data_IF_006051936161
#
_entry.id   IF_006051936161
#
_cell.length_a   1.000
_cell.length_b   1.000
_cell.length_c   1.000
_cell.angle_alpha   90.00
_cell.angle_beta   90.00
_cell.angle_gamma   90.00
#
_symmetry.space_group_name_H-M   'P 1'
#
loop_
_entity.id
_entity.type
_entity.pdbx_description
1 polymer ?
#
# COMPACT_ATOMS: atom_id res chain seq x y z
N UNK A 1 22.32 -7.77 -23.20
CA UNK A 1 22.18 -9.03 -22.52
C UNK A 1 22.65 -8.88 -21.13
N UNK A 2 23.93 -8.49 -20.74
CA UNK A 2 23.91 -8.31 -19.18
C UNK A 2 22.62 -7.70 -18.48
N UNK A 3 22.31 -6.59 -19.04
CA UNK A 3 21.05 -6.39 -18.72
C UNK A 3 19.90 -7.21 -18.22
N UNK A 4 19.37 -7.89 -19.29
CA UNK A 4 18.20 -9.15 -19.07
C UNK A 4 18.84 -9.92 -17.96
N UNK A 5 20.02 -10.32 -17.69
CA UNK A 5 20.59 -11.55 -16.66
C UNK A 5 20.30 -10.83 -15.50
N UNK A 6 20.37 -9.06 -15.41
CA UNK A 6 20.56 -8.54 -13.99
C UNK A 6 19.58 -8.33 -13.68
N UNK A 7 18.40 -8.17 -14.39
CA UNK A 7 17.13 -7.30 -14.45
C UNK A 7 16.23 -8.96 -13.98
N UNK A 8 16.57 -10.38 -14.38
CA UNK A 8 16.56 -11.56 -13.75
C UNK A 8 16.33 -11.58 -12.79
N UNK A 9 17.95 -11.73 -12.53
CA UNK A 9 18.87 -12.32 -10.77
C UNK A 9 18.57 -11.29 -9.61
N UNK A 10 18.37 -9.89 -10.05
CA UNK A 10 18.38 -8.95 -8.73
C UNK A 10 16.54 -9.30 -8.21
N UNK A 11 15.42 -9.28 -8.68
CA UNK A 11 14.41 -10.02 -7.77
C UNK A 11 14.76 -10.68 -6.99
N UNK A 12 15.20 -12.02 -8.04
CA UNK A 12 15.58 -13.36 -7.23
C UNK A 12 16.52 -12.94 -5.85
N UNK A 13 17.58 -12.21 -5.45
CA UNK A 13 18.10 -11.61 -4.90
C UNK A 13 17.59 -11.18 -3.79
N UNK A 14 16.51 -10.17 -4.44
CA UNK A 14 15.56 -9.85 -3.06
C UNK A 14 15.16 -10.21 -2.15
N UNK A 15 14.05 -11.49 -3.02
CA UNK A 15 13.35 -12.82 -2.81
C UNK A 15 13.95 -13.30 -1.37
N UNK A 16 15.48 -13.66 -1.92
CA UNK A 16 16.24 -14.51 -0.92
C UNK A 16 16.25 -13.74 -0.05
N UNK A 17 17.02 -12.45 0.09
CA UNK A 17 17.07 -11.91 1.55
C UNK A 17 15.82 -11.32 2.37
N UNK A 18 14.21 -11.30 1.49
CA UNK A 18 13.70 -10.94 2.57
C UNK A 18 12.79 -12.60 2.76
N UNK A 19 13.06 -13.62 1.96
CA UNK A 19 13.19 -15.19 2.57
C UNK A 19 13.83 -15.61 3.82
N UNK A 20 14.77 -14.81 3.65
CA UNK A 20 16.42 -15.50 4.90
C UNK A 20 15.39 -14.60 6.26
N UNK A 21 15.17 -13.32 6.01
CA UNK A 21 14.67 -12.31 7.07
C UNK A 21 13.54 -13.39 7.90
N UNK A 22 12.11 -13.61 6.99
CA UNK A 22 10.77 -14.69 7.19
C UNK A 22 11.69 -15.67 7.87
N UNK A 23 12.48 -16.25 7.82
CA UNK A 23 12.78 -18.01 8.16
C UNK A 23 13.87 -17.93 9.71
N UNK A 24 14.66 -16.38 9.70
CA UNK A 24 15.09 -15.98 10.88
C UNK A 24 14.27 -15.44 11.85
N UNK A 25 12.74 -14.41 11.10
CA UNK A 25 11.51 -14.28 12.24
C UNK A 25 10.89 -15.37 12.66
N UNK A 26 10.98 -16.35 12.18
CA UNK A 26 10.37 -17.86 12.50
C UNK A 26 10.95 -18.67 14.28
N UNK A 27 12.33 -18.50 14.08
CA UNK A 27 13.09 -18.88 15.47
C UNK A 27 12.56 -18.16 16.21
N UNK A 28 11.92 -18.95 17.42
CA UNK A 28 11.87 -18.25 18.68
C UNK A 28 12.93 -17.67 19.94
N UNK A 29 14.05 -17.13 19.04
CA UNK A 29 15.29 -16.39 19.32
C UNK A 29 14.93 -15.22 19.99
N UNK A 30 15.41 -14.60 21.01
CA UNK A 30 15.76 -13.31 21.01
C UNK A 30 16.82 -12.52 20.06
N UNK A 31 16.74 -11.03 20.19
CA UNK A 31 17.16 -10.63 19.04
C UNK A 31 19.20 -10.74 18.81
N UNK A 32 19.36 -10.71 20.02
CA UNK A 32 21.19 -10.97 20.62
C UNK A 32 21.24 -12.31 19.53
N UNK A 33 20.47 -13.35 20.48
CA UNK A 33 21.23 -14.80 19.96
C UNK A 33 21.05 -14.66 18.35
N UNK A 34 19.92 -14.15 17.52
CA UNK A 34 19.85 -14.49 16.60
C UNK A 34 21.16 -13.50 15.76
N UNK A 35 21.50 -12.35 16.38
CA UNK A 35 22.61 -11.50 15.72
C UNK A 35 23.76 -12.51 15.79
N UNK A 36 23.89 -12.74 16.77
CA UNK A 36 25.20 -13.53 17.13
C UNK A 36 24.94 -15.08 16.22
N UNK A 37 24.53 -15.57 15.70
CA UNK A 37 23.75 -16.78 14.80
C UNK A 37 24.11 -16.45 13.42
N UNK A 38 24.04 -15.03 13.27
CA UNK A 38 24.00 -14.31 11.82
C UNK A 38 25.90 -14.10 11.68
N UNK A 39 26.15 -13.79 12.78
CA UNK A 39 27.79 -12.99 13.00
C UNK A 39 28.55 -14.72 12.77
N UNK A 40 28.21 -15.53 13.68
CA UNK A 40 28.68 -16.89 13.28
C UNK A 40 28.37 -17.37 11.64
N UNK A 41 27.55 -17.73 11.22
CA UNK A 41 27.87 -17.71 10.15
C UNK A 41 28.85 -17.16 9.18
N UNK A 42 28.59 -15.83 9.09
CA UNK A 42 30.05 -14.75 8.78
C UNK A 42 31.05 -14.63 8.94
N UNK A 43 31.57 -15.63 10.48
CA UNK A 43 32.54 -15.42 11.19
C UNK A 43 33.22 -16.64 10.42
N UNK A 44 32.46 -17.90 10.42
CA UNK A 44 33.31 -19.13 10.08
C UNK A 44 33.16 -18.94 8.68
N UNK A 45 32.73 -18.31 7.45
CA UNK A 45 32.87 -18.09 6.07
C UNK A 45 34.01 -17.30 6.01
N UNK A 46 34.44 -16.38 6.38
CA UNK A 46 35.77 -15.66 6.58
C UNK A 46 36.49 -15.93 6.97
N UNK A 47 36.66 -17.24 8.30
CA UNK A 47 38.33 -17.52 7.89
C UNK A 47 38.63 -18.05 6.72
N UNK A 48 37.64 -18.95 5.57
CA UNK A 48 38.55 -19.38 4.06
C UNK A 48 38.23 -18.38 3.58
N UNK A 49 37.51 -17.69 3.50
CA UNK A 49 37.07 -16.01 2.55
C UNK A 49 36.88 -15.06 3.27
N UNK A 50 38.51 -14.00 3.46
CA UNK A 50 38.01 -13.21 4.08
C UNK A 50 37.23 -12.24 3.25
N UNK A 51 37.38 -11.70 2.05
CA UNK A 51 36.50 -11.32 0.84
C UNK A 51 35.10 -10.67 0.99
N UNK A 52 34.64 -11.86 1.92
CA UNK A 52 33.31 -12.07 2.30
C UNK A 52 32.52 -11.10 4.03
N UNK A 53 33.91 -10.74 4.51
CA UNK A 53 33.21 -9.89 5.59
C UNK A 53 32.83 -8.53 4.61
N UNK A 54 32.56 -7.50 5.66
CA UNK A 54 31.64 -6.06 5.79
C UNK A 54 30.75 -6.13 4.30
N UNK A 55 30.96 -4.65 3.98
CA UNK A 55 29.67 -4.26 3.10
C UNK A 55 30.01 -4.98 1.57
N UNK A 56 30.98 -5.48 1.11
CA UNK A 56 31.81 -6.17 0.03
C UNK A 56 32.11 -4.56 -0.74
N UNK A 57 32.38 -3.16 -0.43
CA UNK A 57 33.00 -2.36 -1.62
C UNK A 57 34.14 -2.50 -1.87
N UNK A 58 34.59 -2.98 -0.74
CA UNK A 58 36.55 -2.85 -1.30
C UNK A 58 36.73 -4.25 -2.26
N UNK A 59 36.04 -5.27 -2.33
CA UNK A 59 36.02 -6.20 -3.48
C UNK A 59 35.61 -5.45 -4.23
N UNK A 60 34.62 -4.81 -4.56
CA UNK A 60 33.73 -4.16 -5.59
C UNK A 60 35.07 -2.99 -6.31
N UNK A 61 35.53 -2.72 -5.05
CA UNK A 61 36.97 -1.33 -5.62
C UNK A 61 38.12 -2.60 -6.74
N UNK A 62 38.75 -3.40 -5.68
CA UNK A 62 39.81 -4.30 -6.45
C UNK A 62 39.21 -5.04 -7.39
N UNK A 63 38.11 -5.34 -8.04
CA UNK A 63 37.37 -5.87 -9.19
C UNK A 63 37.26 -4.94 -10.26
N UNK A 64 37.67 -3.47 -10.06
CA UNK A 64 37.45 -2.47 -10.97
C UNK A 64 39.26 -2.25 -11.29
N UNK A 65 40.22 -2.64 -10.42
CA UNK A 65 41.85 -2.28 -10.77
C UNK A 65 42.16 -3.47 -11.38
N UNK A 66 41.62 -4.89 -10.41
CA UNK A 66 42.68 -5.98 -10.57
C UNK A 66 41.89 -7.10 -11.49
N UNK A 67 42.65 -8.04 -12.15
CA UNK A 67 42.13 -9.07 -12.87
C UNK A 67 41.79 -10.17 -11.62
N UNK A 68 40.57 -10.66 -11.52
CA UNK A 68 40.32 -11.82 -10.59
C UNK A 68 39.99 -13.04 -11.75
N UNK A 69 40.71 -14.12 -11.26
CA UNK A 69 39.87 -15.27 -11.76
C UNK A 69 38.54 -15.66 -11.72
N UNK A 70 37.87 -16.71 -12.65
CA UNK A 70 36.54 -16.64 -12.89
C UNK A 70 35.74 -17.63 -11.63
N UNK A 71 37.04 -18.60 -11.14
CA UNK A 71 36.68 -19.43 -9.87
C UNK A 71 37.09 -18.30 -8.67
N UNK A 72 37.52 -17.18 -8.22
CA UNK A 72 37.25 -17.06 -7.45
C UNK A 72 36.34 -15.94 -6.97
N UNK A 73 35.44 -15.39 -8.32
CA UNK A 73 34.40 -14.34 -8.84
C UNK A 73 33.31 -15.18 -8.55
N UNK A 74 32.88 -16.83 -8.65
CA UNK A 74 32.08 -17.39 -8.48
C UNK A 74 31.96 -17.78 -6.76
N UNK A 75 33.48 -18.49 -6.46
CA UNK A 75 33.24 -18.58 -4.93
C UNK A 75 32.88 -17.72 -4.00
N UNK A 76 33.54 -16.44 -4.75
CA UNK A 76 33.54 -14.90 -3.50
C UNK A 76 31.63 -14.73 -3.39
N UNK A 77 30.60 -14.79 -5.03
CA UNK A 77 29.76 -14.16 -5.11
C UNK A 77 29.35 -15.65 -4.12
N UNK A 78 28.94 -16.74 -4.28
CA UNK A 78 28.27 -17.84 -3.50
C UNK A 78 28.44 -17.97 -2.29
N UNK A 79 29.98 -17.58 -1.40
CA UNK A 79 30.18 -17.21 0.09
C UNK A 79 29.06 -15.93 0.38
N UNK A 80 29.21 -14.65 -0.36
CA UNK A 80 28.70 -13.47 -0.26
C UNK A 80 27.43 -13.13 0.06
N UNK A 81 26.50 -14.42 -1.28
CA UNK A 81 25.20 -14.05 -1.37
C UNK A 81 24.59 -14.81 0.53
N UNK A 82 25.21 -15.55 0.70
CA UNK A 82 25.49 -16.65 2.14
C UNK A 82 25.55 -15.66 3.08
N UNK A 83 26.56 -15.18 3.19
CA UNK A 83 26.92 -14.27 4.19
C UNK A 83 26.06 -12.62 4.40
N UNK A 84 25.54 -12.47 3.12
CA UNK A 84 24.42 -11.18 3.44
C UNK A 84 23.11 -11.77 3.78
N UNK A 85 22.79 -12.86 3.17
CA UNK A 85 21.47 -13.44 3.46
C UNK A 85 21.41 -13.69 4.94
N UNK A 86 22.46 -14.07 6.07
CA UNK A 86 22.55 -14.54 6.96
C UNK A 86 23.04 -13.48 8.10
N UNK A 87 23.36 -12.54 7.40
CA UNK A 87 23.45 -10.75 8.12
C UNK A 87 22.44 -10.28 7.92
N UNK A 88 21.51 -9.81 7.17
CA UNK A 88 20.22 -9.25 6.57
C UNK A 88 18.84 -10.19 7.47
N UNK A 89 19.18 -11.63 7.47
CA UNK A 89 17.93 -12.48 7.81
C UNK A 89 18.47 -12.23 9.75
N UNK A 90 19.42 -11.98 10.15
CA UNK A 90 19.68 -11.66 11.32
C UNK A 90 18.76 -10.81 12.05
N UNK A 91 18.51 -9.67 11.34
CA UNK A 91 17.95 -8.44 12.20
C UNK A 91 19.29 -7.48 12.16
N UNK A 92 20.63 -7.89 11.73
CA UNK A 92 20.77 -6.80 11.81
C UNK A 92 20.87 -5.52 10.86
N UNK A 93 20.79 -4.24 11.28
CA UNK A 93 20.67 -2.63 10.93
C UNK A 93 21.47 -2.70 9.90
N UNK A 94 21.37 -2.81 8.17
CA UNK A 94 22.27 -2.33 7.36
C UNK A 94 21.54 -2.31 5.78
N UNK A 95 22.42 -1.69 4.88
CA UNK A 95 21.71 -1.32 3.76
C UNK A 95 21.86 -2.27 2.98
N UNK A 96 20.95 -2.84 2.18
CA UNK A 96 20.82 -3.46 0.60
C UNK A 96 22.08 -3.24 -0.86
N UNK A 97 22.18 -1.45 -0.36
CA UNK A 97 23.39 -1.09 -1.66
C UNK A 97 24.15 -1.67 -2.32
N UNK A 98 25.20 -1.52 -0.89
CA UNK A 98 26.88 -2.54 -1.20
C UNK A 98 26.60 -3.77 -1.70
N UNK A 99 25.55 -4.44 -1.07
CA UNK A 99 26.08 -5.48 -1.47
C UNK A 99 25.19 -6.40 -3.26
N UNK A 100 24.00 -5.18 -3.23
CA UNK A 100 23.25 -5.33 -4.85
C UNK A 100 24.75 -4.62 -5.82
N UNK A 101 25.11 -3.87 -5.34
CA UNK A 101 26.65 -3.49 -5.98
C UNK A 101 27.91 -4.45 -6.37
N UNK A 102 28.08 -5.59 -5.44
CA UNK A 102 28.98 -6.47 -5.61
C UNK A 102 28.38 -7.28 -5.99
N UNK A 103 27.14 -7.94 -5.92
CA UNK A 103 26.30 -9.25 -6.91
C UNK A 103 26.52 -8.43 -8.28
N UNK A 104 26.26 -7.02 -8.75
CA UNK A 104 26.01 -6.66 -9.51
C UNK A 104 27.55 -6.77 -10.80
N UNK A 105 28.57 -6.14 -9.94
CA UNK A 105 30.16 -6.22 -10.43
C UNK A 105 30.41 -7.64 -10.46
N UNK A 106 30.18 -8.59 -9.61
CA UNK A 106 30.65 -9.64 -9.66
C UNK A 106 30.27 -10.57 -11.11
N UNK A 107 28.67 -10.47 -11.69
CA UNK A 107 28.36 -11.37 -12.52
C UNK A 107 28.65 -10.17 -13.73
N UNK A 108 29.01 -9.15 -13.69
CA UNK A 108 29.55 -8.03 -15.02
C UNK A 108 31.09 -8.76 -15.07
N UNK A 109 31.50 -8.81 -14.12
CA UNK A 109 32.91 -9.71 -14.75
C UNK A 109 33.07 -11.00 -15.23
N UNK A 110 31.99 -11.62 -14.75
CA UNK A 110 31.54 -12.88 -14.95
C UNK A 110 31.01 -13.02 -16.82
N UNK A 111 30.51 -12.37 -16.43
CA UNK A 111 29.67 -12.59 -17.92
C UNK A 111 30.65 -11.52 -19.29
N UNK A 112 31.64 -10.26 -18.36
CA UNK A 112 33.11 -9.96 -19.43
C UNK A 112 34.09 -11.39 -19.69
N UNK A 113 34.19 -11.97 -18.60
CA UNK A 113 35.25 -13.21 -19.06
C UNK A 113 34.43 -14.11 -19.78
N UNK A 114 33.03 -14.25 -19.62
CA UNK A 114 32.22 -15.36 -20.80
C UNK A 114 32.52 -14.79 -22.50
N UNK A 115 32.23 -13.75 -22.42
CA UNK A 115 31.95 -12.81 -23.55
C UNK A 115 33.60 -12.86 -24.38
N UNK A 116 34.29 -12.86 -23.82
CA UNK A 116 35.96 -12.79 -23.78
C UNK A 116 36.54 -13.76 -24.33
N UNK A 117 35.68 -15.26 -23.87
CA UNK A 117 36.21 -16.29 -24.37
C UNK A 117 35.61 -16.83 -25.61
N UNK A 118 34.49 -16.24 -26.00
CA UNK A 118 33.18 -16.23 -27.19
C UNK A 118 34.30 -15.35 -28.34
N UNK A 119 34.26 -14.18 -28.10
CA UNK A 119 34.61 -13.42 -29.30
C UNK A 119 35.94 -12.55 -28.49
N UNK A 120 37.53 -12.82 -28.65
CA UNK A 120 38.26 -12.29 -28.02
C UNK A 120 38.65 -10.88 -28.66
N UNK A 121 38.27 -10.22 -30.13
CA UNK A 121 38.29 -10.06 -31.36
C UNK A 121 37.57 -8.77 -30.90
N UNK A 122 36.31 -8.57 -30.04
CA UNK A 122 35.30 -7.35 -30.01
C UNK A 122 34.86 -7.07 -28.19
N UNK A 123 35.71 -7.61 -26.97
CA UNK A 123 34.98 -7.40 -25.99
C UNK A 123 36.07 -6.23 -25.51
N UNK A 124 34.99 -5.53 -24.57
CA UNK A 124 35.69 -4.44 -23.79
C UNK A 124 36.03 -5.09 -22.70
N UNK A 125 37.34 -4.07 -21.70
CA UNK A 125 38.22 -4.64 -21.02
C UNK A 125 37.22 -4.59 -19.98
N UNK A 126 37.22 -6.21 -19.04
CA UNK A 126 36.70 -6.46 -17.76
C UNK A 126 36.08 -5.80 -16.69
N UNK A 127 36.59 -4.84 -16.51
CA UNK A 127 36.48 -3.41 -15.29
C UNK A 127 34.76 -2.98 -16.23
N UNK A 128 35.09 -2.72 -17.52
CA UNK A 128 33.68 -2.33 -18.64
C UNK A 128 32.81 -3.34 -18.09
N UNK A 129 32.61 -4.13 -18.24
CA UNK A 129 31.92 -4.94 -17.70
C UNK A 129 30.89 -4.84 -16.95
N UNK A 130 32.15 -5.34 -15.28
CA UNK A 130 31.76 -4.88 -13.59
C UNK A 130 31.24 -3.45 -13.74
N UNK A 131 31.45 -2.62 -14.18
CA UNK A 131 30.91 -1.29 -13.84
C UNK A 131 28.78 -1.44 -14.39
N UNK A 132 28.93 -1.86 -15.64
CA UNK A 132 27.44 -1.93 -16.44
C UNK A 132 27.07 -2.77 -15.48
N UNK A 133 27.52 -4.35 -14.66
CA UNK A 133 26.46 -4.88 -14.01
C UNK A 133 26.61 -4.61 -13.01
N UNK A 134 27.13 -3.65 -12.14
CA UNK A 134 26.71 -2.62 -10.73
C UNK A 134 25.56 -2.11 -11.21
N UNK A 135 25.52 -1.36 -12.15
CA UNK A 135 24.24 -0.35 -12.47
C UNK A 135 22.99 -0.91 -12.73
N UNK A 136 23.52 -1.88 -13.56
CA UNK A 136 22.36 -2.91 -14.50
C UNK A 136 21.47 -3.50 -12.67
N UNK A 137 22.21 -4.29 -12.60
CA UNK A 137 21.84 -5.11 -11.19
C UNK A 137 21.38 -4.10 -10.15
N UNK A 138 21.79 -2.62 -9.54
CA UNK A 138 21.23 -1.65 -9.14
C UNK A 138 19.73 -0.68 -9.50
N UNK A 139 19.90 -1.09 -10.51
CA UNK A 139 18.21 -0.21 -11.28
C UNK A 139 17.39 -1.53 -10.91
N UNK A 140 17.76 -2.45 -11.55
CA UNK A 140 17.16 -3.38 -11.34
C UNK A 140 16.30 -3.74 -9.45
N UNK A 141 16.95 -3.85 -8.97
CA UNK A 141 17.08 -3.54 -7.22
C UNK A 141 16.24 -2.98 -7.01
N UNK A 142 16.45 -1.38 -7.11
CA UNK A 142 15.98 0.01 -6.60
C UNK A 142 14.64 0.24 -7.44
N UNK A 143 14.50 -0.59 -8.62
CA UNK A 143 13.17 0.37 -9.79
C UNK A 143 13.32 2.13 -10.21
N UNK A 144 15.33 2.44 -9.64
CA UNK A 144 15.75 3.53 -10.23
C UNK A 144 16.23 3.68 -11.04
N UNK A 145 16.54 3.58 -12.45
CA UNK A 145 17.61 3.57 -13.35
C UNK A 145 18.40 4.71 -13.32
N UNK A 146 17.68 5.64 -13.52
CA UNK A 146 18.58 6.84 -13.74
C UNK A 146 19.72 7.13 -12.39
N UNK A 147 19.02 7.20 -11.19
CA UNK A 147 20.04 6.99 -10.36
C UNK A 147 21.03 6.38 -9.84
N UNK A 148 20.85 4.55 -10.13
CA UNK A 148 21.62 3.79 -10.69
C UNK A 148 23.02 4.41 -11.47
N UNK A 149 22.13 4.41 -13.08
CA UNK A 149 23.76 5.60 -13.97
C UNK A 149 24.65 6.39 -13.07
N UNK A 150 23.46 7.34 -12.62
CA UNK A 150 24.44 8.36 -11.93
C UNK A 150 25.54 8.00 -10.90
N UNK A 151 25.12 7.28 -10.24
CA UNK A 151 25.86 6.81 -9.11
C UNK A 151 26.82 6.05 -9.23
N UNK A 152 26.63 4.55 -10.39
CA UNK A 152 28.11 4.04 -11.17
C UNK A 152 29.09 5.41 -12.18
N UNK A 153 28.06 6.14 -12.45
CA UNK A 153 29.49 7.06 -13.31
C UNK A 153 30.37 8.26 -12.09
N UNK A 154 29.48 8.69 -11.43
CA UNK A 154 30.02 9.58 -10.20
C UNK A 154 31.25 8.45 -9.79
N UNK A 155 31.23 7.17 -9.24
CA UNK A 155 31.64 6.44 -8.51
C UNK A 155 33.15 5.97 -9.26
N UNK A 156 33.26 6.27 -10.59
CA UNK A 156 34.01 5.60 -11.88
C UNK A 156 34.42 6.59 -12.49
N UNK A 157 33.92 7.66 -12.95
CA UNK A 157 34.08 8.87 -13.49
C UNK A 157 34.54 8.05 -15.44
N UNK A 158 33.95 7.33 -15.76
CA UNK A 158 34.01 6.20 -16.87
C UNK A 158 33.40 6.72 -17.77
N UNK A 159 33.62 7.92 -18.83
CA UNK A 159 33.14 7.85 -19.60
C UNK A 159 32.37 7.01 -20.87
N UNK A 160 33.68 6.34 -20.88
CA UNK A 160 33.45 4.88 -22.39
C UNK A 160 32.33 4.07 -21.91
N UNK A 161 31.75 4.20 -20.58
CA UNK A 161 31.64 2.93 -20.32
C UNK A 161 29.44 3.21 -20.02
N UNK A 162 29.52 4.42 -20.20
CA UNK A 162 28.15 5.38 -19.93
C UNK A 162 27.10 4.97 -20.51
N UNK A 163 27.18 5.08 -21.64
CA UNK A 163 26.05 4.53 -23.03
C UNK A 163 25.57 3.05 -22.96
N UNK A 164 26.48 1.90 -22.42
CA UNK A 164 26.43 0.92 -22.31
C UNK A 164 25.63 0.20 -20.90
N UNK A 165 25.88 0.28 -20.09
CA UNK A 165 25.55 1.53 -18.84
C UNK A 165 23.86 1.76 -18.83
N UNK A 166 24.36 2.96 -19.23
CA UNK A 166 22.42 3.61 -19.47
C UNK A 166 21.20 2.49 -20.27
N UNK A 167 21.94 1.80 -20.76
CA UNK A 167 21.18 0.73 -22.17
C UNK A 167 20.96 -0.55 -21.25
N UNK A 168 21.78 -1.05 -20.03
CA UNK A 168 21.04 -1.97 -19.67
C UNK A 168 20.48 -1.80 -18.61
N UNK A 169 20.89 -0.85 -17.49
CA UNK A 169 20.22 -0.01 -16.50
C UNK A 169 18.49 -0.13 -17.06
N UNK A 170 18.05 0.51 -18.25
CA UNK A 170 16.53 0.47 -18.58
C UNK A 170 16.39 -0.45 -19.31
N UNK A 171 16.89 -1.49 -19.79
CA UNK A 171 16.68 -2.87 -19.32
C UNK A 171 16.57 -3.73 -18.76
N UNK A 172 17.58 -3.92 -17.90
CA UNK A 172 17.33 -4.33 -16.43
C UNK A 172 15.94 -3.83 -15.60
N UNK A 173 16.01 -2.81 -15.81
CA UNK A 173 14.53 -1.79 -14.87
C UNK A 173 13.20 -2.78 -15.32
N UNK A 174 13.05 -2.91 -16.85
CA UNK A 174 11.71 -3.24 -17.42
C UNK A 174 11.48 -4.98 -16.84
N UNK A 175 12.25 -5.45 -17.37
CA UNK A 175 12.98 -7.28 -16.95
C UNK A 175 12.13 -7.37 -15.12
N UNK A 176 13.01 -6.51 -15.02
CA UNK A 176 12.51 -6.91 -12.73
C UNK A 176 11.46 -6.10 -12.74
N UNK A 177 10.83 -5.31 -13.57
CA UNK A 177 9.56 -4.60 -13.23
C UNK A 177 8.30 -5.67 -13.69
N UNK A 178 8.62 -6.03 -14.50
CA UNK A 178 7.80 -7.50 -15.35
C UNK A 178 7.62 -8.89 -14.31
N UNK A 179 8.87 -8.95 -14.09
CA UNK A 179 9.20 -10.04 -13.46
C UNK A 179 8.05 -10.15 -11.99
N UNK A 180 8.44 -9.08 -11.04
CA UNK A 180 7.81 -8.79 -10.06
C UNK A 180 6.11 -8.27 -10.03
N UNK A 181 5.32 -7.67 -11.77
CA UNK A 181 3.96 -7.52 -11.62
C UNK A 181 3.71 -8.91 -12.08
N UNK A 182 3.83 -10.02 -12.59
CA UNK A 182 3.32 -11.44 -12.43
C UNK A 182 3.29 -11.96 -11.14
N UNK A 183 4.00 -11.41 -10.41
CA UNK A 183 4.12 -12.21 -8.75
C UNK A 183 2.99 -11.28 -8.41
N UNK A 184 2.34 -10.23 -8.74
CA UNK A 184 1.60 -8.93 -7.63
C UNK A 184 0.28 -9.40 -8.30
N UNK A 185 0.12 -9.55 -9.68
CA UNK A 185 -1.01 -9.81 -10.38
C UNK A 185 -1.61 -11.18 -9.74
N UNK A 186 -1.35 -12.25 -9.37
CA UNK A 186 -1.89 -13.25 -8.25
C UNK A 186 -2.11 -12.84 -7.24
N UNK A 187 -1.56 -12.47 -6.53
CA UNK A 187 -1.96 -11.95 -5.35
C UNK A 187 -3.03 -10.70 -4.87
N UNK A 188 -2.85 -9.53 -5.90
CA UNK A 188 -3.81 -8.87 -6.27
C UNK A 188 -5.47 -9.18 -6.68
N UNK A 189 -5.41 -10.45 -7.67
CA UNK A 189 -6.41 -10.78 -8.30
C UNK A 189 -7.19 -11.93 -7.26
N UNK A 190 -6.23 -12.70 -6.18
CA UNK A 190 -6.70 -13.32 -5.49
C UNK A 190 -7.95 -12.18 -4.10
N UNK A 191 -6.82 -11.31 -3.85
CA UNK A 191 -7.48 -10.22 -2.56
C UNK A 191 -8.42 -9.19 -3.05
N UNK A 192 -8.84 -9.09 -4.82
CA UNK A 192 -10.03 -8.71 -5.18
C UNK A 192 -11.07 -9.42 -5.12
N UNK A 193 -10.91 -10.42 -5.27
CA UNK A 193 -12.00 -11.66 -5.14
C UNK A 193 -12.39 -12.06 -3.72
N UNK A 194 -11.86 -12.36 -2.74
CA UNK A 194 -11.73 -12.68 -1.50
C UNK A 194 -12.88 -11.01 -1.08
N UNK A 195 -12.17 -10.40 -1.29
CA UNK A 195 -12.73 -8.61 -1.04
C UNK A 195 -14.44 -8.48 -1.52
N UNK A 196 -14.26 -8.91 -3.03
CA UNK A 196 -16.29 -8.82 -3.69
C UNK A 196 -16.68 -10.00 -2.85
N UNK A 197 -16.15 -11.27 -2.46
CA UNK A 197 -17.59 -12.12 -2.14
C UNK A 197 -17.35 -11.68 -0.69
N UNK A 198 -16.88 -11.45 0.29
CA UNK A 198 -16.70 -10.71 1.50
C UNK A 198 -17.44 -9.84 1.17
N UNK A 199 -17.53 -8.91 0.59
CA UNK A 199 -18.53 -7.57 0.51
C UNK A 199 -19.70 -8.24 -0.19
N UNK A 200 -19.72 -9.15 -0.62
CA UNK A 200 -21.45 -9.67 -1.08
C UNK A 200 -21.67 -10.44 0.08
N UNK A 201 -21.47 -11.09 0.93
CA UNK A 201 -21.76 -11.24 2.08
C UNK A 201 -22.06 -10.51 3.38
N UNK A 202 -21.70 -9.28 3.21
CA UNK A 202 -22.04 -7.86 3.69
C UNK A 202 -23.09 -7.15 3.36
N UNK A 203 -23.74 -8.01 2.69
CA UNK A 203 -25.06 -6.82 1.88
C UNK A 203 -25.79 -7.01 2.85
N UNK A 204 -26.27 -7.76 4.00
CA UNK A 204 -27.39 -7.77 4.43
C UNK A 204 -27.49 -6.81 5.61
N UNK A 205 -26.74 -6.44 6.16
CA UNK A 205 -26.32 -5.67 7.72
C UNK A 205 -27.33 -4.08 7.41
N UNK A 206 -27.88 -3.77 6.28
CA UNK A 206 -28.09 -2.06 6.70
C UNK A 206 -29.34 -2.46 6.97
N UNK A 207 -30.19 -3.06 7.00
CA UNK A 207 -31.57 -3.26 7.63
C UNK A 207 -31.43 -3.25 9.15
N UNK A 208 -30.10 -3.96 10.12
CA UNK A 208 -30.11 -4.08 11.10
C UNK A 208 -29.57 -2.99 11.97
N UNK A 209 -28.93 -1.95 11.11
CA UNK A 209 -28.88 -0.77 11.30
C UNK A 209 -29.76 0.36 11.95
N UNK A 210 -31.53 0.29 10.66
CA UNK A 210 -32.43 1.29 11.06
C UNK A 210 -32.61 0.54 12.49
N UNK A 211 -32.92 2.63 13.02
CA UNK A 211 -33.54 2.45 14.27
C UNK A 211 -34.54 3.57 13.56
N UNK A 212 -35.71 3.53 14.98
CA UNK A 212 -36.41 4.32 15.29
C UNK A 212 -36.76 5.46 14.20
N UNK A 213 -37.55 6.33 13.84
CA UNK A 213 -37.03 7.67 13.79
C UNK A 213 -37.68 8.65 14.84
N UNK A 214 -37.31 9.28 15.96
CA UNK A 214 -38.11 9.54 17.02
C UNK A 214 -38.17 11.43 17.06
N UNK A 215 -37.77 12.04 15.67
CA UNK A 215 -38.23 13.49 15.62
C UNK A 215 -37.89 13.06 14.55
N UNK A 216 -39.70 13.16 14.23
CA UNK A 216 -40.60 13.19 13.06
C UNK A 216 -41.70 14.33 13.37
N UNK A 217 -42.11 14.60 12.40
CA UNK A 217 -43.37 15.94 12.49
C UNK A 217 -43.91 16.24 11.68
N UNK A 218 -45.61 16.16 11.42
CA UNK A 218 -46.38 16.25 10.39
C UNK A 218 -45.96 17.84 9.71
N UNK A 219 -46.49 17.96 8.41
CA UNK A 219 -46.38 18.74 7.83
C UNK A 219 -47.48 20.02 8.18
N UNK A 220 -48.19 19.81 9.21
CA UNK A 220 -49.29 20.96 9.89
C UNK A 220 -48.61 21.49 11.33
N UNK A 221 -47.48 20.73 11.58
CA UNK A 221 -46.72 20.86 12.81
C UNK A 221 -46.57 22.26 12.89
N UNK A 222 -46.75 23.15 14.22
CA UNK A 222 -46.29 24.21 14.15
C UNK A 222 -45.03 24.79 14.57
N UNK A 223 -44.33 26.04 14.61
CA UNK A 223 -43.22 26.29 15.49
C UNK A 223 -42.78 25.62 16.75
N UNK A 224 -44.02 26.03 17.53
CA UNK A 224 -44.10 25.41 19.12
C UNK A 224 -43.76 24.13 19.54
N UNK A 225 -44.46 23.10 18.53
CA UNK A 225 -43.98 21.09 18.50
C UNK A 225 -42.91 21.27 17.99
N UNK A 226 -42.31 22.02 16.73
CA UNK A 226 -40.87 22.04 15.92
C UNK A 226 -39.72 21.92 17.33
N UNK A 227 -39.84 23.62 17.89
CA UNK A 227 -39.32 23.56 18.88
C UNK A 227 -39.04 23.38 20.12
N UNK A 228 -40.17 22.34 20.46
CA UNK A 228 -40.26 21.77 21.90
C UNK A 228 -39.46 20.15 21.36
N UNK A 229 -39.93 19.48 20.03
CA UNK A 229 -39.36 18.63 19.49
C UNK A 229 -37.62 18.40 19.12
N UNK A 230 -37.25 19.75 18.71
CA UNK A 230 -35.46 19.92 19.16
C UNK A 230 -35.04 20.28 20.40
N UNK A 231 -35.75 20.69 21.85
CA UNK A 231 -35.36 20.71 22.89
C UNK A 231 -35.26 19.93 23.22
N UNK A 232 -35.94 18.73 23.12
CA UNK A 232 -35.79 17.54 23.58
C UNK A 232 -34.81 16.33 23.20
N UNK A 233 -34.80 16.63 21.60
CA UNK A 233 -33.54 15.96 21.04
C UNK A 233 -32.79 17.05 19.79
N UNK A 234 -31.19 16.93 20.60
CA UNK A 234 -30.42 17.95 20.31
C UNK A 234 -30.22 17.46 18.72
N UNK A 235 -30.76 17.84 17.81
CA UNK A 235 -30.65 17.46 16.39
C UNK A 235 -30.74 18.24 15.22
N UNK A 236 -30.43 18.70 14.19
CA UNK A 236 -30.23 19.74 12.93
C UNK A 236 -31.35 19.35 12.64
N UNK A 237 -32.17 18.84 12.21
CA UNK A 237 -33.05 18.44 11.06
C UNK A 237 -34.03 17.67 11.78
N UNK A 238 -35.20 17.90 11.83
CA UNK A 238 -36.52 16.95 12.26
C UNK A 238 -36.99 16.71 10.51
N UNK A 239 -37.42 15.26 10.48
CA UNK A 239 -38.47 14.66 9.54
C UNK A 239 -39.63 15.10 9.40
N UNK A 240 -39.67 15.65 8.10
CA UNK A 240 -41.18 15.93 7.39
C UNK A 240 -41.98 14.31 6.83
N UNK A 241 -43.40 14.04 7.47
CA UNK A 241 -43.96 13.40 6.80
C UNK A 241 -45.26 13.88 6.30
N UNK A 242 -45.85 13.16 5.89
CA UNK A 242 -47.34 13.02 5.39
C UNK A 242 -48.08 12.26 6.24
N UNK A 243 -49.73 12.11 5.77
CA UNK A 243 -50.47 11.68 6.35
C UNK A 243 -50.73 10.12 6.08
N UNK A 244 -49.89 9.63 5.52
CA UNK A 244 -49.66 7.88 4.78
C UNK A 244 -48.14 7.56 5.49
N UNK A 245 -46.83 9.15 5.89
CA UNK A 245 -46.17 8.22 6.75
C UNK A 245 -44.76 8.23 5.89
N UNK A 246 -44.90 9.03 4.64
CA UNK A 246 -44.22 9.34 3.49
C UNK A 246 -43.33 10.42 3.62
N UNK A 247 -42.08 10.45 4.02
CA UNK A 247 -41.12 11.14 3.59
C UNK A 247 -41.45 12.49 2.62
N UNK A 248 -41.33 13.26 3.61
CA UNK A 248 -41.45 14.56 2.60
C UNK A 248 -40.51 15.92 2.20
N UNK A 249 -39.60 15.42 3.22
CA UNK A 249 -37.85 16.33 3.36
C UNK A 249 -38.14 16.76 4.88
N UNK A 250 -37.49 17.61 5.46
CA UNK A 250 -37.01 18.14 6.71
C UNK A 250 -36.97 19.39 6.91
N UNK A 251 -36.88 19.65 8.20
CA UNK A 251 -37.11 20.95 8.52
C UNK A 251 -35.31 20.87 9.73
N UNK A 252 -34.70 22.26 9.25
CA UNK A 252 -33.47 22.76 9.52
C UNK A 252 -33.70 23.42 11.05
N UNK A 253 -32.85 23.29 12.18
CA UNK A 253 -33.16 24.16 13.23
C UNK A 253 -32.85 25.72 13.03
N UNK A 254 -31.69 25.82 12.21
CA UNK A 254 -30.93 27.14 11.81
C UNK A 254 -32.65 27.74 11.19
N UNK A 255 -33.38 27.34 10.37
CA UNK A 255 -34.12 28.70 9.86
C UNK A 255 -35.31 28.20 10.70
N UNK A 256 -35.65 27.66 12.00
CA UNK A 256 -36.94 28.12 12.87
C UNK A 256 -36.14 29.06 13.83
N UNK A 257 -34.68 28.65 14.22
CA UNK A 257 -34.01 29.82 15.30
C UNK A 257 -34.03 31.08 14.12
N UNK A 258 -33.47 31.25 13.25
CA UNK A 258 -33.48 32.77 12.57
C UNK A 258 -35.10 33.28 12.36
N UNK A 259 -35.86 32.98 12.32
CA UNK A 259 -37.06 33.37 12.21
C UNK A 259 -37.82 33.75 13.80
N UNK A 260 -37.16 33.00 14.82
CA UNK A 260 -37.52 33.38 15.73
C UNK A 260 -36.78 34.35 16.67
N UNK A 261 -35.66 34.75 15.65
CA UNK A 261 -34.74 35.86 16.39
C UNK A 261 -35.42 37.31 15.78
N UNK A 262 -35.83 37.37 14.67
CA UNK A 262 -36.46 38.17 13.63
C UNK A 262 -37.75 38.15 13.50
N UNK A 263 -37.99 38.23 14.92
CA UNK A 263 -40.12 38.39 14.82
C UNK A 263 -41.13 38.11 13.95
N UNK A 264 -40.44 37.28 13.14
CA UNK A 264 -41.30 37.15 12.32
C UNK A 264 -42.38 36.36 12.08
N UNK A 265 -43.59 36.69 12.67
CA UNK A 265 -44.71 36.23 12.68
C UNK A 265 -44.83 34.53 12.84
N UNK A 266 -44.21 33.90 13.91
CA UNK A 266 -44.23 32.24 13.82
C UNK A 266 -45.33 31.72 14.23
N UNK A 267 -46.43 32.62 14.49
CA UNK A 267 -47.50 31.86 15.15
C UNK A 267 -48.53 30.94 14.21
N UNK A 268 -48.18 31.63 12.91
CA UNK A 268 -49.26 30.62 11.69
C UNK A 268 -47.89 30.34 10.73
N UNK A 269 -47.03 29.82 11.06
CA UNK A 269 -46.20 29.01 10.27
C UNK A 269 -46.22 27.60 10.37
N UNK A 270 -45.91 26.49 9.52
CA UNK A 270 -46.07 25.36 9.86
C UNK A 270 -44.64 24.78 9.57
N UNK A 271 -44.39 23.59 9.40
CA UNK A 271 -43.57 22.63 9.20
C UNK A 271 -43.36 22.43 7.30
N UNK A 272 -44.68 22.80 6.64
CA UNK A 272 -44.27 23.03 5.42
C UNK A 272 -43.91 24.34 5.04
N UNK A 273 -44.21 25.10 5.53
CA UNK A 273 -43.58 27.09 5.54
C UNK A 273 -41.85 26.63 5.20
N UNK A 274 -41.42 25.76 6.38
CA UNK A 274 -40.15 25.48 6.22
C UNK A 274 -39.15 24.66 5.80
N UNK A 275 -39.97 23.57 4.89
CA UNK A 275 -39.61 22.13 4.04
C UNK A 275 -38.46 22.23 3.26
N UNK A 276 -37.68 21.72 3.93
CA UNK A 276 -36.83 21.07 2.60
C UNK A 276 -36.97 20.00 1.70
N UNK A 277 -37.25 19.93 0.43
CA UNK A 277 -37.95 18.50 0.11
C UNK A 277 -36.67 17.85 -0.75
N UNK A 278 -35.39 18.13 -1.05
CA UNK A 278 -34.11 17.51 -1.34
C UNK A 278 -33.69 17.20 -0.22
N UNK A 279 -33.44 16.29 0.22
CA UNK A 279 -32.79 15.47 1.38
C UNK A 279 -32.44 14.39 0.87
N UNK A 280 -30.68 13.75 1.46
CA UNK A 280 -30.44 12.54 0.91
C UNK A 280 -31.28 11.88 1.94
N UNK A 281 -31.84 10.37 1.75
CA UNK A 281 -32.05 9.25 2.39
C UNK A 281 -31.19 7.85 1.85
N UNK A 282 -31.34 6.87 2.49
CA UNK A 282 -30.59 5.58 2.42
C UNK A 282 -31.93 4.74 2.38
N UNK A 283 -31.86 3.66 1.48
CA UNK A 283 -32.51 2.11 1.71
C UNK A 283 -32.00 1.24 2.11
N UNK A 284 -32.77 0.22 2.70
CA UNK A 284 -32.23 -0.78 4.07
C UNK A 284 -31.74 -2.01 3.16
N UNK A 285 -31.89 -1.70 1.38
CA UNK A 285 -31.08 -2.85 0.83
C UNK A 285 -30.17 -2.62 0.19
N UNK A 286 -29.38 -1.00 0.05
CA UNK A 286 -28.40 -0.41 -0.24
C UNK A 286 -26.82 -1.08 0.57
N UNK A 287 -26.08 -1.51 -0.44
CA UNK A 287 -24.70 -1.57 0.00
C UNK A 287 -24.27 -0.63 1.19
N UNK A 288 -23.26 -1.28 2.34
CA UNK A 288 -22.36 -0.44 3.20
C UNK A 288 -21.62 0.97 2.99
N UNK A 289 -21.43 0.44 1.54
CA UNK A 289 -20.09 1.31 1.20
C UNK A 289 -21.01 2.57 0.73
N UNK A 290 -22.06 1.98 -0.40
CA UNK A 290 -23.29 2.68 -1.00
C UNK A 290 -23.71 4.08 0.00
N UNK A 291 -23.79 3.12 0.87
CA UNK A 291 -24.64 4.30 2.38
C UNK A 291 -23.64 5.54 3.11
N UNK A 292 -21.98 4.60 3.12
CA UNK A 292 -21.05 5.33 3.96
C UNK A 292 -20.52 6.61 2.61
N UNK A 293 -20.71 6.81 1.18
CA UNK A 293 -20.38 7.64 0.24
C UNK A 293 -21.78 9.09 0.78
N UNK A 294 -23.04 8.56 1.05
CA UNK A 294 -23.94 9.31 1.57
C UNK A 294 -23.81 10.18 2.28
N UNK A 295 -23.31 9.32 3.80
CA UNK A 295 -22.68 10.10 4.80
C UNK A 295 -21.53 11.36 4.70
N UNK A 296 -20.29 10.70 3.48
CA UNK A 296 -19.44 11.16 3.06
C UNK A 296 -19.71 12.86 2.46
N UNK A 297 -21.13 12.61 1.58
CA UNK A 297 -21.36 13.80 1.47
C UNK A 297 -22.03 14.52 2.24
N UNK A 298 -22.84 14.33 3.13
CA UNK A 298 -23.65 14.73 4.31
C UNK A 298 -22.82 14.91 5.15
N UNK A 299 -23.20 16.26 5.81
CA UNK A 299 -22.58 17.21 7.23
C UNK A 299 -23.35 16.99 8.30
N UNK A 300 -24.49 16.16 8.26
CA UNK A 300 -25.07 15.41 9.80
C UNK A 300 -24.65 14.64 10.05
N UNK A 301 -25.37 13.71 11.35
CA UNK A 301 -24.80 12.67 11.68
C UNK A 301 -25.81 11.57 11.87
N UNK A 302 -26.78 11.74 11.08
CA UNK A 302 -28.24 10.68 10.73
C UNK A 302 -28.89 10.96 9.57
N UNK A 303 -29.41 9.73 8.38
CA UNK A 303 -29.92 9.89 7.17
C UNK A 303 -31.22 8.99 7.76
N UNK A 304 -31.99 9.64 6.94
CA UNK A 304 -33.40 8.86 7.29
C UNK A 304 -33.25 7.71 6.36
N UNK A 305 -34.28 6.41 6.65
CA UNK A 305 -34.32 5.05 5.68
C UNK A 305 -35.35 5.45 5.21
N UNK A 306 -35.72 5.29 3.89
CA UNK A 306 -36.83 5.21 3.13
C UNK A 306 -37.47 3.92 2.43
N UNK A 307 -38.19 3.28 2.53
CA UNK A 307 -38.41 1.97 1.78
C UNK A 307 -38.14 2.28 0.65
N UNK A 308 -38.44 2.90 -0.37
CA UNK A 308 -37.93 2.97 -2.10
C UNK A 308 -38.44 5.04 -2.43
N UNK A 309 -37.67 5.17 -3.47
CA UNK A 309 -37.87 6.42 -3.93
C UNK A 309 -39.23 6.88 -4.82
N UNK A 310 -40.07 5.33 -5.06
CA UNK A 310 -41.21 5.37 -5.85
C UNK A 310 -42.38 5.92 -4.39
N UNK A 311 -42.11 5.15 -3.18
CA UNK A 311 -42.95 4.99 -2.30
C UNK A 311 -42.33 5.11 -1.25
N UNK A 312 -41.70 6.47 -0.11
CA UNK A 312 -40.76 6.94 0.35
C UNK A 312 -41.66 6.83 1.81
N UNK A 313 -41.84 5.63 2.11
CA UNK A 313 -41.87 5.25 3.24
C UNK A 313 -41.12 5.57 4.51
N UNK A 314 -41.08 6.24 5.26
CA UNK A 314 -40.19 6.55 6.43
C UNK A 314 -40.04 5.46 7.23
N UNK A 315 -39.02 4.32 7.11
CA UNK A 315 -39.01 3.56 8.24
C UNK A 315 -37.93 3.79 9.03
N UNK A 316 -37.40 4.66 9.16
CA UNK A 316 -36.34 5.12 10.63
C UNK A 316 -35.26 5.98 9.74
N UNK A 317 -33.85 5.51 10.65
CA UNK A 317 -33.18 6.90 10.43
C UNK A 317 -31.55 6.25 10.92
N UNK A 318 -30.52 5.95 10.28
CA UNK A 318 -29.32 5.60 10.33
C UNK A 318 -28.30 6.46 11.05
N UNK A 319 -27.28 6.16 12.00
CA UNK A 319 -26.13 6.78 12.67
C UNK A 319 -25.07 6.69 12.21
N UNK A 320 -24.42 7.70 11.60
CA UNK A 320 -23.08 7.36 10.74
C UNK A 320 -22.02 6.76 11.82
N UNK A 321 -22.30 7.12 13.20
CA UNK A 321 -21.53 5.79 14.08
C UNK A 321 -21.57 4.93 13.97
N UNK A 322 -22.72 4.30 14.54
CA UNK A 322 -23.28 3.46 14.07
C UNK A 322 -23.05 2.44 12.46
N UNK A 323 -23.07 3.65 11.50
CA UNK A 323 -22.55 2.53 10.33
C UNK A 323 -21.03 2.46 9.97
N UNK A 324 -20.22 3.44 10.55
CA UNK A 324 -18.85 3.57 10.88
C UNK A 324 -18.42 2.43 11.70
N UNK A 325 -18.82 1.78 12.49
CA UNK A 325 -18.50 0.75 13.50
C UNK A 325 -18.51 -0.22 12.91
N UNK A 326 -19.83 -0.72 12.02
CA UNK A 326 -20.57 -1.68 11.53
C UNK A 326 -19.35 -1.88 9.96
N UNK A 327 -18.81 -1.09 9.52
CA UNK A 327 -17.55 -0.67 8.55
C UNK A 327 -16.14 -1.35 8.65
N UNK A 328 -15.83 -0.51 10.09
CA UNK A 328 -14.82 -0.97 10.44
C UNK A 328 -14.62 -2.53 11.01
N UNK A 329 -15.77 -3.36 11.56
CA UNK A 329 -15.93 -4.25 12.52
C UNK A 329 -15.48 -5.05 10.84
N UNK A 330 -16.11 -5.06 9.39
CA UNK A 330 -16.06 -5.62 8.88
C UNK A 330 -14.40 -5.49 8.13
N UNK A 331 -13.95 -4.27 8.23
CA UNK A 331 -12.41 -3.84 7.55
C UNK A 331 -11.43 -4.59 8.78
N UNK A 332 -11.23 -5.01 10.29
CA UNK A 332 -10.63 -5.60 10.67
C UNK A 332 -10.92 -7.47 10.97
N UNK A 333 -9.58 -7.53 10.25
CA UNK A 333 -9.34 -9.10 9.86
C UNK A 333 -8.47 -9.34 11.01
N UNK A 334 -8.63 -10.77 11.38
CA UNK A 334 -8.02 -10.82 13.01
C UNK A 334 -6.43 -11.28 13.03
N UNK A 335 -5.90 -10.40 12.57
CA UNK A 335 -4.12 -10.17 12.63
C UNK A 335 -3.86 -9.99 13.49
N UNK A 336 -4.44 -9.28 14.59
CA UNK A 336 -4.11 -8.98 15.69
C UNK A 336 -4.07 -9.82 16.94
N UNK A 337 -4.18 -11.22 16.84
CA UNK A 337 -4.41 -12.11 18.44
C UNK A 337 -3.30 -13.06 17.85
N UNK A 338 -2.85 -12.76 17.31
CA UNK A 338 -1.54 -14.19 16.84
C UNK A 338 0.09 -13.62 16.53
#
# INVERSE_FOLDING_TARGET
>A
MLGLLCGVLAPHFLRLLAASRKRFSLLPLPLPIRLALGGLIVGVISIWWPEVWGNGYEVVNSLLHQPWTSTALLTVLVFKIIATAATAGSGAVGGIFTPTLFVGAVLGCLFGIATHTIWPHSTSAPYAYAMVGMGAFLAAATHAPLMAILMIFEMTLSYQAVLPLMLSCVVAYFIARASEQTSMYEVTLRRTREEKERLRLAATQMRELVRPADTVVPLTANVKEMTRVFLEYPVKYLYVIDDIGHFRGVVALQNITFDLLDDRGCDKKTAADYLQPHFDALMPDMALGEALQHFLAFQGERLPVIENNAQPLLLGVVYKTSLLNAYFRLNRSPAADL
#
